data_IF_750345204040
#
_entry.id   IF_750345204040
#
_cell.length_a   1.000
_cell.length_b   1.000
_cell.length_c   1.000
_cell.angle_alpha   90.00
_cell.angle_beta   90.00
_cell.angle_gamma   90.00
#
_symmetry.space_group_name_H-M   'P 1'
#
loop_
_entity.id
_entity.type
_entity.pdbx_description
1 polymer ?
#
# COMPACT_ATOMS: atom_id res chain seq x y z
N UNK A 1 12.75 -36.44 -42.78
CA UNK A 1 11.01 -35.38 -42.58
C UNK A 1 10.08 -36.63 -42.52
N UNK A 2 10.33 -37.99 -43.47
CA UNK A 2 9.51 -38.95 -43.75
C UNK A 2 8.57 -39.48 -42.43
N UNK A 3 9.25 -39.45 -40.95
CA UNK A 3 8.54 -40.38 -40.46
C UNK A 3 7.64 -39.70 -39.53
N UNK A 4 7.65 -38.09 -39.57
CA UNK A 4 6.73 -37.36 -38.80
C UNK A 4 5.48 -36.95 -39.66
N UNK A 5 5.64 -37.21 -41.00
CA UNK A 5 4.60 -36.99 -41.47
C UNK A 5 3.46 -38.72 -41.41
N UNK A 6 3.96 -40.03 -41.39
CA UNK A 6 3.41 -40.68 -41.33
C UNK A 6 2.21 -40.84 -39.81
N UNK A 7 2.96 -40.18 -38.44
CA UNK A 7 2.22 -40.12 -37.73
C UNK A 7 1.20 -39.42 -37.31
N UNK A 8 1.06 -38.08 -38.14
CA UNK A 8 0.03 -37.40 -38.68
C UNK A 8 -0.96 -37.54 -39.45
N UNK A 9 -1.10 -38.56 -40.30
CA UNK A 9 -2.09 -39.36 -40.69
C UNK A 9 -2.59 -40.21 -39.97
N UNK A 10 -2.40 -40.75 -39.21
CA UNK A 10 -3.31 -42.04 -38.25
C UNK A 10 -3.77 -41.47 -37.00
N UNK A 11 -3.65 -39.82 -36.93
CA UNK A 11 -4.96 -39.33 -35.68
C UNK A 11 -6.10 -39.05 -36.72
N UNK A 12 -5.77 -39.03 -37.73
CA UNK A 12 -7.68 -38.60 -39.35
C UNK A 12 -8.35 -39.94 -39.23
N UNK A 13 -7.93 -40.86 -38.95
CA UNK A 13 -8.85 -42.53 -39.12
C UNK A 13 -9.37 -42.73 -38.32
N UNK A 14 -10.04 -42.10 -37.03
CA UNK A 14 -10.61 -42.71 -36.17
C UNK A 14 -11.70 -41.80 -35.65
N UNK A 15 -12.80 -41.42 -37.21
CA UNK A 15 -13.98 -41.03 -36.91
C UNK A 15 -14.96 -41.21 -37.70
N UNK A 16 -15.60 -42.56 -37.56
CA UNK A 16 -16.74 -43.44 -38.06
C UNK A 16 -17.19 -44.32 -36.92
N UNK A 17 -18.33 -44.35 -37.02
CA UNK A 17 -19.20 -44.67 -36.44
C UNK A 17 -19.37 -45.33 -34.67
N UNK A 18 -19.84 -44.96 -33.49
CA UNK A 18 -19.95 -45.17 -32.56
C UNK A 18 -21.45 -44.20 -31.84
N UNK A 19 -23.28 -44.15 -31.50
CA UNK A 19 -23.75 -43.50 -30.75
C UNK A 19 -23.67 -43.42 -29.28
N UNK A 20 -22.24 -42.65 -28.69
CA UNK A 20 -21.75 -42.58 -27.75
C UNK A 20 -21.20 -41.46 -27.83
N UNK A 21 -21.75 -40.39 -28.17
CA UNK A 21 -21.57 -39.06 -28.75
C UNK A 21 -22.50 -38.14 -27.82
N UNK A 22 -23.31 -38.63 -26.90
CA UNK A 22 -24.37 -37.37 -27.04
C UNK A 22 -24.54 -37.31 -24.98
N UNK A 23 -23.55 -38.15 -24.30
CA UNK A 23 -23.07 -37.72 -23.03
C UNK A 23 -22.09 -37.41 -22.25
N UNK A 24 -21.10 -36.54 -23.06
CA UNK A 24 -19.53 -35.50 -22.92
C UNK A 24 -19.93 -35.13 -23.25
N UNK A 25 -20.45 -34.29 -23.74
CA UNK A 25 -20.90 -32.70 -24.21
C UNK A 25 -21.41 -32.17 -22.58
N UNK A 26 -22.33 -32.93 -22.03
CA UNK A 26 -22.98 -32.00 -20.58
C UNK A 26 -22.16 -32.51 -19.35
N UNK A 27 -20.76 -32.78 -19.34
CA UNK A 27 -19.96 -32.69 -18.72
C UNK A 27 -18.72 -31.47 -19.13
N UNK A 28 -18.61 -31.52 -20.23
CA UNK A 28 -17.31 -30.54 -20.98
C UNK A 28 -18.03 -28.73 -20.48
N UNK A 29 -19.08 -28.96 -20.99
CA UNK A 29 -19.99 -27.62 -20.70
C UNK A 29 -19.74 -27.05 -19.25
N UNK A 30 -20.04 -27.68 -18.19
CA UNK A 30 -19.88 -27.59 -17.10
C UNK A 30 -18.81 -27.30 -16.13
N UNK A 31 -17.41 -28.13 -16.59
CA UNK A 31 -16.18 -27.95 -16.29
C UNK A 31 -15.73 -26.23 -17.27
N UNK A 32 -16.02 -26.17 -18.52
CA UNK A 32 -15.67 -24.93 -19.11
C UNK A 32 -16.15 -23.94 -18.80
N UNK A 33 -17.45 -23.27 -17.95
CA UNK A 33 -18.00 -22.56 -17.30
C UNK A 33 -17.44 -22.04 -16.05
N UNK A 34 -16.39 -23.13 -14.94
CA UNK A 34 -16.10 -22.95 -14.31
C UNK A 34 -15.22 -22.16 -14.50
N UNK A 35 -14.24 -22.21 -15.56
CA UNK A 35 -12.74 -21.47 -16.31
C UNK A 35 -13.11 -20.67 -17.12
N UNK A 36 -14.11 -19.92 -17.37
CA UNK A 36 -14.54 -19.17 -18.38
C UNK A 36 -13.93 -17.62 -17.30
N UNK A 37 -13.22 -16.59 -17.92
CA UNK A 37 -12.94 -15.62 -17.10
C UNK A 37 -13.99 -14.95 -16.62
N UNK A 38 -13.52 -14.93 -15.04
CA UNK A 38 -14.51 -14.17 -14.11
C UNK A 38 -14.76 -12.85 -15.07
N UNK A 39 -16.31 -12.50 -15.20
CA UNK A 39 -16.43 -11.76 -15.94
C UNK A 39 -15.76 -10.08 -14.99
N UNK A 40 -15.17 -9.62 -15.84
CA UNK A 40 -14.49 -8.39 -15.06
C UNK A 40 -15.21 -7.28 -14.66
N UNK A 41 -15.42 -6.83 -13.25
CA UNK A 41 -16.35 -6.67 -12.32
C UNK A 41 -15.97 -5.42 -12.80
N UNK A 42 -15.89 -4.63 -13.75
CA UNK A 42 -15.23 -3.59 -13.60
C UNK A 42 -16.09 -2.43 -12.36
N UNK A 43 -14.94 -1.67 -11.48
CA UNK A 43 -14.82 -1.35 -10.34
C UNK A 43 -15.69 -0.32 -10.57
N UNK A 44 -16.84 0.18 -9.63
CA UNK A 44 -17.79 1.53 -9.46
C UNK A 44 -16.39 2.39 -8.48
N UNK A 45 -17.11 3.73 -9.12
CA UNK A 45 -16.26 4.87 -9.01
C UNK A 45 -15.94 4.69 -7.37
N UNK A 46 -16.78 4.52 -7.03
CA UNK A 46 -17.28 4.12 -5.65
C UNK A 46 -16.51 3.05 -5.14
N UNK A 47 -16.55 2.12 -5.63
CA UNK A 47 -15.76 1.30 -4.72
C UNK A 47 -14.39 1.54 -4.63
N UNK A 48 -13.50 2.39 -5.85
CA UNK A 48 -12.10 2.92 -5.92
C UNK A 48 -12.13 3.85 -4.89
N UNK A 49 -13.03 4.72 -4.78
CA UNK A 49 -13.00 5.82 -3.66
C UNK A 49 -13.01 5.40 -2.29
N UNK A 50 -13.52 4.50 -2.31
CA UNK A 50 -13.64 3.51 -0.90
C UNK A 50 -12.47 2.91 -0.43
N UNK A 51 -11.68 1.99 -1.27
CA UNK A 51 -10.95 1.64 -1.55
C UNK A 51 -9.16 2.56 -1.20
N UNK A 52 -9.41 3.54 -1.92
CA UNK A 52 -9.01 4.83 -1.62
C UNK A 52 -8.31 4.89 -0.69
N UNK A 53 -9.85 5.61 0.63
CA UNK A 53 -9.82 6.09 2.05
C UNK A 53 -9.21 4.81 2.63
N UNK A 54 -9.94 3.77 2.35
CA UNK A 54 -9.05 2.57 3.62
C UNK A 54 -7.87 2.32 3.23
N UNK A 55 -6.99 2.82 2.57
CA UNK A 55 -5.95 2.54 1.99
C UNK A 55 -4.97 4.05 2.41
N UNK A 56 -5.48 5.26 2.62
CA UNK A 56 -5.10 6.04 3.20
C UNK A 56 -4.87 5.65 4.56
N UNK A 57 -6.14 5.38 5.57
CA UNK A 57 -5.96 5.33 6.96
C UNK A 57 -5.28 3.65 7.40
N UNK A 58 -5.00 2.85 6.13
CA UNK A 58 -3.59 2.00 6.70
C UNK A 58 -2.60 2.47 6.30
N UNK A 59 -1.93 3.29 5.24
CA UNK A 59 -0.96 3.97 5.21
C UNK A 59 -0.63 5.07 6.02
N UNK A 60 -1.43 5.97 6.90
CA UNK A 60 -1.47 6.36 7.74
C UNK A 60 -1.34 5.97 9.49
N UNK A 61 -1.93 4.62 9.59
CA UNK A 61 -1.73 3.97 10.65
C UNK A 61 -0.33 3.48 10.85
N UNK A 62 0.38 2.60 9.72
CA UNK A 62 1.55 2.43 9.66
C UNK A 62 2.33 3.49 9.62
N UNK A 63 2.24 4.69 8.87
CA UNK A 63 3.38 5.94 9.49
C UNK A 63 3.49 6.36 10.62
N UNK A 64 2.06 6.97 11.28
CA UNK A 64 2.03 6.93 12.91
C UNK A 64 2.60 5.70 13.69
N UNK A 65 2.13 4.31 13.62
CA UNK A 65 3.12 3.64 13.59
C UNK A 65 4.45 3.55 13.99
N UNK A 66 5.04 3.81 12.66
CA UNK A 66 6.54 3.89 12.49
C UNK A 66 7.36 4.86 13.28
N UNK A 67 6.62 5.96 12.98
CA UNK A 67 7.59 7.06 13.95
C UNK A 67 7.19 7.40 14.84
N UNK A 68 6.00 6.75 15.80
CA UNK A 68 5.85 7.22 17.25
C UNK A 68 6.83 5.69 18.01
N UNK A 69 7.49 5.07 17.26
CA UNK A 69 8.14 4.19 18.18
C UNK A 69 9.68 4.55 18.65
N UNK A 70 10.13 3.69 19.26
CA UNK A 70 11.47 4.60 20.05
C UNK A 70 12.14 4.75 18.73
N UNK A 71 13.38 5.72 18.65
CA UNK A 71 13.73 6.42 17.83
C UNK A 71 12.96 6.56 16.40
N UNK A 72 11.88 6.27 16.00
CA UNK A 72 11.28 7.01 14.93
C UNK A 72 11.44 8.12 14.29
N UNK A 73 11.78 9.12 15.32
CA UNK A 73 11.73 10.41 15.27
C UNK A 73 13.74 10.68 15.37
N UNK A 74 14.06 10.11 16.23
CA UNK A 74 15.41 10.90 16.78
C UNK A 74 16.74 10.12 16.15
N UNK A 75 16.07 8.88 15.04
CA UNK A 75 17.11 8.17 14.09
C UNK A 75 16.94 8.50 12.80
N UNK A 76 15.69 9.23 12.74
CA UNK A 76 15.00 9.75 10.99
C UNK A 76 15.26 10.46 10.54
N UNK A 77 16.48 10.80 9.74
CA UNK A 77 16.86 11.91 9.32
C UNK A 77 16.16 13.19 8.54
N UNK A 78 14.68 12.53 7.74
CA UNK A 78 14.08 12.95 7.36
C UNK A 78 13.13 14.15 8.56
N UNK A 79 12.63 13.21 9.33
CA UNK A 79 11.70 13.75 10.39
C UNK A 79 12.40 14.33 12.06
N UNK A 80 13.56 14.15 12.18
CA UNK A 80 14.14 14.37 13.21
C UNK A 80 14.13 15.74 13.77
N UNK A 81 13.33 16.17 14.94
CA UNK A 81 13.75 17.50 15.35
C UNK A 81 15.15 17.89 15.69
N UNK A 82 15.47 18.86 15.24
CA UNK A 82 16.97 19.25 15.94
C UNK A 82 16.48 20.67 16.57
N UNK A 83 17.73 20.94 17.62
CA UNK A 83 17.57 22.31 18.03
C UNK A 83 17.29 23.54 17.68
N UNK A 84 15.94 23.84 18.38
CA UNK A 84 15.47 24.78 17.48
C UNK A 84 16.89 25.85 17.35
N UNK A 85 16.48 26.79 16.45
CA UNK A 85 17.66 27.88 15.69
C UNK A 85 17.84 29.67 17.18
N UNK A 86 16.38 29.35 17.91
CA UNK A 86 16.50 30.29 19.26
C UNK A 86 17.14 29.91 20.67
N UNK A 87 17.11 28.72 20.18
CA UNK A 87 18.13 27.72 21.09
C UNK A 87 19.22 27.69 21.11
N UNK A 88 19.97 28.00 19.44
CA UNK A 88 21.61 27.57 19.19
C UNK A 88 23.09 27.95 19.99
N UNK A 89 22.58 29.82 20.21
CA UNK A 89 23.35 29.86 20.76
C UNK A 89 23.54 29.48 22.19
N UNK A 90 22.44 29.36 22.70
CA UNK A 90 22.80 29.12 24.50
C UNK A 90 23.60 27.67 23.93
N UNK A 91 23.15 26.52 24.01
CA UNK A 91 23.27 25.41 23.17
C UNK A 91 24.94 25.26 22.79
N UNK A 92 25.23 26.45 22.22
CA UNK A 92 26.81 26.70 21.60
C UNK A 92 27.74 27.00 22.88
N UNK A 93 27.07 27.49 23.33
CA UNK A 93 27.77 28.02 25.11
C UNK A 93 27.96 26.90 26.47
N UNK A 94 27.09 26.29 26.09
CA UNK A 94 26.48 25.12 26.72
C UNK A 94 27.48 24.01 26.27
N UNK A 95 27.74 23.62 25.26
CA UNK A 95 28.80 22.84 24.70
C UNK A 95 30.46 23.20 24.91
N UNK A 96 30.89 24.53 24.99
CA UNK A 96 31.48 25.18 25.01
C UNK A 96 32.29 25.20 26.43
N UNK A 97 31.18 25.07 27.64
CA UNK A 97 31.55 24.38 28.79
C UNK A 97 31.54 23.11 29.17
N UNK A 98 31.48 22.20 28.35
CA UNK A 98 31.34 20.91 28.83
C UNK A 98 30.47 20.64 29.09
N UNK A 99 28.97 21.14 28.67
CA UNK A 99 27.80 20.91 29.09
C UNK A 99 26.99 19.98 27.40
N UNK A 100 27.68 20.06 26.97
CA UNK A 100 27.43 19.17 25.32
C UNK A 100 26.03 17.94 25.73
N UNK A 101 26.58 17.23 26.61
CA UNK A 101 26.07 15.88 26.75
C UNK A 101 23.95 16.33 27.24
N UNK A 102 24.23 17.26 27.91
CA UNK A 102 23.03 18.35 28.26
C UNK A 102 22.30 18.58 27.01
N UNK A 103 22.86 19.42 26.40
CA UNK A 103 22.14 19.81 24.94
C UNK A 103 21.47 18.25 23.93
N UNK A 104 22.32 17.80 24.39
CA UNK A 104 22.04 16.25 23.33
C UNK A 104 21.00 15.49 24.56
N UNK A 105 21.02 15.48 25.36
CA UNK A 105 19.75 14.95 26.03
C UNK A 105 18.50 15.66 26.00
N UNK A 106 18.19 17.09 25.60
CA UNK A 106 17.49 17.80 25.49
C UNK A 106 16.56 17.59 23.88
N UNK A 107 17.39 17.66 22.89
CA UNK A 107 17.30 17.15 21.85
C UNK A 107 16.88 15.48 21.77
N UNK A 108 17.25 14.73 22.22
CA UNK A 108 16.47 13.58 22.69
C UNK A 108 15.47 13.55 23.19
N UNK A 109 15.12 13.96 24.54
CA UNK A 109 13.77 14.29 25.37
C UNK A 109 12.77 14.93 24.04
N UNK A 110 12.95 16.44 23.15
CA UNK A 110 12.18 16.50 22.20
C UNK A 110 11.56 15.73 21.18
N UNK A 111 12.78 14.84 20.74
CA UNK A 111 12.07 13.80 19.63
C UNK A 111 11.50 12.20 20.37
N UNK A 112 11.51 12.42 21.52
CA UNK A 112 11.27 11.24 22.59
C UNK A 112 9.14 11.89 22.83
N UNK A 113 9.46 13.15 23.58
CA UNK A 113 8.29 13.54 23.38
C UNK A 113 7.10 13.69 21.92
N UNK A 114 7.18 13.56 20.76
CA UNK A 114 7.32 13.71 19.31
C UNK A 114 7.00 12.33 19.19
N UNK A 115 7.63 11.02 19.37
CA UNK A 115 7.48 9.98 19.85
C UNK A 115 6.30 9.36 20.29
N UNK A 116 5.91 9.88 21.31
CA UNK A 116 5.19 9.68 22.78
C UNK A 116 3.68 10.59 21.79
N UNK A 117 3.97 11.47 21.16
CA UNK A 117 2.75 12.20 20.65
C UNK A 117 2.01 11.72 19.25
N UNK A 118 3.44 11.05 18.65
CA UNK A 118 2.31 10.98 17.35
C UNK A 118 1.54 9.64 17.15
N UNK A 119 1.08 9.09 18.41
CA UNK A 119 0.07 7.88 18.45
C UNK A 119 -1.04 8.63 18.37
N UNK A 120 -1.15 9.74 19.35
CA UNK A 120 -2.33 10.64 18.93
C UNK A 120 -2.75 11.16 18.12
N UNK A 121 -2.04 11.27 16.72
CA UNK A 121 -2.89 12.05 15.69
C UNK A 121 -3.48 11.13 15.08
N UNK A 122 -3.79 9.94 15.40
CA UNK A 122 -4.44 8.80 14.41
C UNK A 122 -5.50 9.44 14.93
N UNK A 123 -6.79 9.50 15.80
CA UNK A 123 -7.89 9.83 15.77
C UNK A 123 -8.49 11.16 14.65
N UNK A 124 -7.30 12.36 14.69
CA UNK A 124 -7.57 13.32 13.75
C UNK A 124 -7.46 13.10 12.38
N UNK A 125 -6.45 12.14 12.03
CA UNK A 125 -6.47 11.42 10.58
C UNK A 125 -7.54 10.76 9.91
N UNK A 126 -7.94 9.97 10.82
CA UNK A 126 -9.34 8.82 11.23
C UNK A 126 -10.35 9.52 10.79
N UNK A 127 -10.61 11.11 11.41
CA UNK A 127 -11.86 11.87 11.52
C UNK A 127 -11.63 12.45 10.33
N UNK A 128 -10.64 12.92 9.41
CA UNK A 128 -9.97 13.79 8.10
C UNK A 128 -10.25 12.88 7.20
N UNK A 129 -10.23 11.39 7.10
CA UNK A 129 -10.73 10.63 6.48
C UNK A 129 -11.90 10.53 6.23
N UNK A 130 -12.66 10.37 7.17
CA UNK A 130 -13.88 9.78 6.79
C UNK A 130 -14.68 10.91 6.48
N UNK A 131 -14.62 12.53 6.64
CA UNK A 131 -14.87 13.51 6.38
C UNK A 131 -14.65 14.06 5.33
N UNK A 132 -13.16 13.35 4.68
CA UNK A 132 -13.25 13.72 2.83
C UNK A 132 -14.56 13.30 2.13
N UNK A 133 -14.25 14.34 1.37
CA UNK A 133 -15.61 14.35 -0.10
C UNK A 133 -15.38 12.80 -0.71
N UNK A 134 -16.18 12.36 -1.67
CA UNK A 134 -16.42 11.82 -2.47
C UNK A 134 -15.31 12.21 -3.84
N UNK A 135 -15.32 14.06 -4.10
CA UNK A 135 -14.72 14.41 -4.99
C UNK A 135 -13.73 14.69 -4.14
N UNK A 136 -13.08 15.21 -2.93
CA UNK A 136 -11.65 15.23 -2.76
C UNK A 136 -10.57 14.00 -2.87
N UNK A 137 -11.35 12.66 -2.54
CA UNK A 137 -10.70 11.31 -2.79
C UNK A 137 -10.54 11.11 -4.27
N UNK A 138 -11.43 12.12 -4.84
CA UNK A 138 -11.08 11.47 -6.57
C UNK A 138 -10.05 12.62 -7.36
N UNK A 139 -10.03 13.44 -6.69
CA UNK A 139 -9.02 14.27 -7.06
C UNK A 139 -8.01 14.09 -6.61
N UNK A 140 -7.73 13.34 -5.22
CA UNK A 140 -6.09 12.83 -4.44
C UNK A 140 -6.34 11.68 -5.62
N UNK A 141 -6.66 10.83 -6.39
CA UNK A 141 -6.52 9.37 -6.93
C UNK A 141 -6.43 9.76 -8.48
N UNK A 142 -6.54 11.36 -8.99
CA UNK A 142 -6.37 12.04 -10.27
C UNK A 142 -5.53 12.79 -10.32
N UNK A 143 -5.35 13.34 -9.82
CA UNK A 143 -4.31 14.56 -8.81
C UNK A 143 -2.96 14.74 -10.03
N UNK A 144 -2.99 14.98 -11.09
CA UNK A 144 -1.68 14.97 -11.82
C UNK A 144 -0.83 15.40 -11.18
N UNK A 145 0.63 15.46 -11.76
CA UNK A 145 1.53 16.28 -11.18
C UNK A 145 1.30 17.08 -11.81
N UNK A 146 1.23 18.05 -12.08
CA UNK A 146 1.16 19.60 -12.77
C UNK A 146 3.31 19.87 -12.46
N UNK A 147 3.91 19.56 -12.95
CA UNK A 147 5.20 19.47 -12.79
C UNK A 147 5.77 21.09 -13.69
#
# INVERSE_FOLDING_TARGET
MKKITLILVFISSIFIASPMATHLEAKFGNITSKFLPKKEKKLSTEEIVEGLKDALKIGIQQGIKQVGKTDGYYKNNQIRIPMPQELADVAKALRKIGLGSKVDELELKMNRGAEEAAPKALDIFWNAIKGMSFADAKNILFAKKDD
#
